data_IF_941672758001
#
_entry.id   IF_941672758001
#
_cell.length_a   1.000
_cell.length_b   1.000
_cell.length_c   1.000
_cell.angle_alpha   90.00
_cell.angle_beta   90.00
_cell.angle_gamma   90.00
#
_symmetry.space_group_name_H-M   'P 1'
#
loop_
_entity.id
_entity.type
_entity.pdbx_description
1 polymer ?
#
# COMPACT_ATOMS: atom_id res chain seq x y z
N UNK A 1 21.19 14.89 -68.24
CA UNK A 1 22.17 14.22 -67.57
C UNK A 1 22.62 14.97 -66.46
N UNK A 2 22.58 14.89 -65.56
CA UNK A 2 23.60 15.22 -64.02
C UNK A 2 24.26 16.55 -63.99
N UNK A 3 24.08 17.23 -62.70
CA UNK A 3 25.41 17.90 -61.99
C UNK A 3 24.44 19.23 -61.98
N UNK A 4 24.57 20.42 -60.88
CA UNK A 4 25.32 20.53 -60.11
C UNK A 4 24.28 21.34 -58.60
N UNK A 5 24.25 20.63 -57.62
CA UNK A 5 25.08 21.02 -56.15
C UNK A 5 23.69 22.21 -55.52
N UNK A 6 23.65 21.84 -54.50
CA UNK A 6 22.28 22.31 -53.00
C UNK A 6 22.96 24.10 -53.09
N UNK A 7 21.77 24.69 -52.71
CA UNK A 7 21.94 25.98 -52.58
C UNK A 7 22.46 26.12 -50.93
N UNK A 8 23.31 26.84 -51.23
CA UNK A 8 24.11 27.10 -49.68
C UNK A 8 23.50 28.18 -48.88
N UNK A 9 22.93 27.65 -47.32
CA UNK A 9 23.07 28.29 -46.47
C UNK A 9 22.47 29.85 -45.95
N UNK A 10 21.44 29.53 -45.76
CA UNK A 10 21.74 30.34 -43.84
C UNK A 10 19.83 30.75 -43.82
N UNK A 11 19.39 30.01 -42.66
CA UNK A 11 18.30 30.33 -42.38
C UNK A 11 17.97 29.41 -40.69
N UNK A 12 19.34 30.64 -39.42
CA UNK A 12 19.18 29.60 -38.35
C UNK A 12 17.66 30.03 -37.79
N UNK A 13 17.11 28.64 -37.42
CA UNK A 13 15.93 28.69 -36.56
C UNK A 13 16.19 27.49 -35.53
N UNK A 14 16.45 28.06 -34.09
CA UNK A 14 16.73 27.50 -33.22
C UNK A 14 14.88 26.87 -32.85
N UNK A 15 14.89 25.67 -32.30
CA UNK A 15 13.99 24.81 -31.26
C UNK A 15 14.10 23.46 -31.42
N UNK A 16 14.10 23.04 -30.70
CA UNK A 16 14.16 21.80 -29.95
C UNK A 16 15.03 21.20 -29.59
N UNK A 17 15.04 20.68 -28.01
CA UNK A 17 15.48 19.68 -27.64
C UNK A 17 17.05 18.99 -26.92
N UNK A 18 17.03 19.97 -26.17
CA UNK A 18 18.33 20.11 -24.89
C UNK A 18 17.61 18.48 -24.33
N UNK A 19 18.61 17.54 -23.56
CA UNK A 19 18.18 17.13 -22.09
C UNK A 19 17.84 15.61 -22.57
N UNK A 20 18.76 14.80 -23.28
CA UNK A 20 18.80 13.35 -22.58
C UNK A 20 20.17 13.68 -21.68
N UNK A 21 19.42 13.65 -20.37
CA UNK A 21 20.31 13.65 -19.66
C UNK A 21 19.42 12.46 -18.63
N UNK A 22 19.90 11.77 -18.17
CA UNK A 22 19.94 10.74 -16.37
C UNK A 22 18.23 10.14 -16.50
N UNK A 23 17.72 8.93 -17.12
CA UNK A 23 16.25 8.10 -16.04
C UNK A 23 17.07 7.40 -16.27
N UNK A 24 17.75 7.15 -15.60
CA UNK A 24 17.58 5.75 -14.14
C UNK A 24 17.64 6.34 -12.71
N UNK A 25 16.21 7.22 -12.09
CA UNK A 25 16.39 7.24 -10.90
C UNK A 25 15.91 5.73 -10.41
N UNK A 26 16.68 4.83 -9.52
CA UNK A 26 16.15 4.47 -8.47
C UNK A 26 14.97 3.10 -8.61
N UNK A 27 15.20 1.81 -8.09
CA UNK A 27 14.45 1.12 -7.78
C UNK A 27 13.41 1.18 -7.35
N UNK A 28 12.77 2.07 -7.28
CA UNK A 28 11.47 2.63 -6.28
C UNK A 28 10.54 1.74 -7.41
N UNK A 29 9.94 0.40 -6.99
CA UNK A 29 9.24 -0.11 -7.54
C UNK A 29 7.76 0.36 -6.40
N UNK A 30 7.07 0.59 -7.63
CA UNK A 30 6.08 1.57 -6.76
C UNK A 30 4.86 0.58 -6.05
N UNK A 31 5.11 0.96 -4.57
CA UNK A 31 4.76 0.40 -3.86
C UNK A 31 2.90 0.06 -4.11
N UNK A 32 2.74 -1.02 -4.23
CA UNK A 32 1.41 -2.02 -4.94
C UNK A 32 0.30 -1.42 -4.03
N UNK A 33 -0.41 0.41 -4.78
CA UNK A 33 -1.49 0.97 -4.27
C UNK A 33 -2.78 0.06 -3.86
N UNK A 34 -3.01 -1.62 -3.64
CA UNK A 34 -3.92 -2.48 -3.19
C UNK A 34 -3.77 -2.79 -1.67
N UNK A 35 -2.67 -2.09 -0.96
CA UNK A 35 -3.66 -2.42 0.47
C UNK A 35 -4.40 -1.43 1.52
N UNK A 36 -4.94 -0.51 0.76
CA UNK A 36 -5.19 0.26 1.31
C UNK A 36 -7.47 -0.20 1.58
N UNK A 37 -7.27 -1.58 2.04
CA UNK A 37 -8.73 -1.95 2.40
C UNK A 37 -8.47 -2.11 4.00
N UNK A 38 -6.90 -2.56 4.35
CA UNK A 38 -7.27 -3.20 5.84
C UNK A 38 -6.04 -2.68 6.53
N UNK A 39 -5.86 -1.65 7.27
CA UNK A 39 -4.28 -1.27 7.88
C UNK A 39 -3.71 -2.42 8.44
N UNK A 40 -2.16 -1.83 8.48
CA UNK A 40 -1.37 -2.83 9.13
C UNK A 40 -1.52 -3.17 10.51
N UNK A 41 -2.13 -2.31 11.47
CA UNK A 41 -2.60 -2.21 12.70
C UNK A 41 -3.84 -3.17 12.78
N UNK A 42 -5.10 -3.31 11.62
CA UNK A 42 -5.76 -3.94 11.79
C UNK A 42 -5.22 -5.46 11.39
N UNK A 43 -4.37 -5.91 10.80
CA UNK A 43 -3.96 -7.13 10.16
C UNK A 43 -3.10 -7.68 11.98
N UNK A 44 -2.67 -6.55 12.36
CA UNK A 44 -1.95 -7.08 13.26
C UNK A 44 -2.94 -7.59 14.62
N UNK A 45 -4.40 -7.04 14.53
CA UNK A 45 -4.97 -6.97 15.77
C UNK A 45 -6.08 -8.45 14.84
N UNK A 46 -5.68 -8.73 13.80
CA UNK A 46 -6.18 -10.21 13.70
C UNK A 46 -5.45 -10.97 13.87
N UNK A 47 -4.14 -11.14 13.84
CA UNK A 47 -3.00 -11.93 13.89
C UNK A 47 -3.21 -12.40 15.45
N UNK A 48 -3.36 -11.20 16.66
CA UNK A 48 -3.64 -10.93 17.92
C UNK A 48 -4.58 -12.25 18.31
N UNK A 49 -5.92 -11.67 17.85
CA UNK A 49 -7.24 -12.49 17.94
C UNK A 49 -7.26 -14.00 17.44
N UNK A 50 -6.54 -13.83 16.07
CA UNK A 50 -6.42 -15.54 15.29
C UNK A 50 -5.41 -16.50 16.72
N UNK A 51 -4.20 -15.80 17.07
CA UNK A 51 -3.56 -16.46 18.49
C UNK A 51 -4.47 -16.58 19.54
N UNK A 52 -4.96 -15.74 19.87
CA UNK A 52 -5.96 -15.78 21.14
C UNK A 52 -7.49 -14.65 20.46
N UNK A 53 -8.74 -15.18 20.78
CA UNK A 53 -9.48 -14.54 20.78
C UNK A 53 -10.52 -14.07 22.38
N UNK A 54 -9.93 -14.68 23.72
CA UNK A 54 -10.01 -14.38 24.88
C UNK A 54 -9.72 -13.32 25.50
N UNK A 55 -8.41 -12.43 24.75
CA UNK A 55 -7.71 -11.63 25.30
C UNK A 55 -8.66 -10.07 25.21
N UNK A 56 -8.72 -9.74 26.65
CA UNK A 56 -9.47 -8.58 26.87
C UNK A 56 -9.19 -7.14 25.28
N UNK A 57 -9.94 -6.33 25.40
CA UNK A 57 -9.72 -5.41 24.20
C UNK A 57 -8.81 -4.50 24.82
N UNK A 58 -8.38 -4.13 26.24
CA UNK A 58 -7.65 -3.23 27.01
C UNK A 58 -6.01 -3.84 26.78
N UNK A 59 -5.83 -5.37 26.76
CA UNK A 59 -4.61 -5.72 27.06
C UNK A 59 -4.18 -5.78 24.89
N UNK A 60 -5.00 -6.19 23.85
CA UNK A 60 -4.94 -5.92 22.84
C UNK A 60 -4.46 -4.57 22.45
N UNK A 61 -4.96 -3.17 22.89
CA UNK A 61 -4.81 -2.33 22.73
C UNK A 61 -3.15 -2.00 23.29
N UNK A 62 -2.86 -2.57 24.67
CA UNK A 62 -1.49 -2.12 24.91
C UNK A 62 -0.40 -2.78 23.89
N UNK A 63 -0.81 -4.10 23.55
CA UNK A 63 0.00 -5.00 22.63
C UNK A 63 -0.16 -4.02 20.92
N UNK A 64 -1.06 -3.14 20.93
CA UNK A 64 -0.95 -2.37 19.28
C UNK A 64 -0.76 -1.00 19.57
N UNK A 65 0.07 -0.64 20.69
CA UNK A 65 -0.20 1.18 21.07
C UNK A 65 -1.72 1.91 20.77
N UNK A 66 -2.45 1.23 21.08
CA UNK A 66 -4.14 2.03 21.00
C UNK A 66 -4.52 1.87 22.40
N UNK A 67 -5.68 2.89 22.37
CA UNK A 67 -6.60 3.19 23.57
C UNK A 67 -7.67 1.75 23.14
N UNK A 68 -7.67 0.60 23.98
CA UNK A 68 -9.10 0.47 24.47
C UNK A 68 -10.37 0.29 23.32
N UNK A 69 -11.15 1.47 23.46
CA UNK A 69 -12.08 2.11 22.19
C UNK A 69 -11.66 2.20 21.52
N UNK A 70 -10.57 2.62 20.73
CA UNK A 70 -9.90 2.72 19.31
C UNK A 70 -9.91 0.73 19.04
N UNK A 71 -9.41 -0.16 19.92
CA UNK A 71 -9.63 -1.44 19.26
C UNK A 71 -10.95 -2.11 18.89
N UNK A 72 -11.68 -1.39 19.89
CA UNK A 72 -13.22 -1.95 19.53
C UNK A 72 -13.35 -1.56 18.18
N UNK A 73 -13.78 -0.10 18.20
CA UNK A 73 -14.05 0.57 16.69
C UNK A 73 -13.30 -0.21 15.66
N UNK A 74 -11.98 -0.26 15.57
CA UNK A 74 -11.52 -1.14 14.51
C UNK A 74 -11.82 -2.86 14.64
N UNK A 75 -12.24 -3.45 15.61
CA UNK A 75 -12.97 -4.85 16.05
C UNK A 75 -14.19 -4.42 14.91
N UNK A 76 -15.03 -3.50 15.57
CA UNK A 76 -16.43 -3.62 15.15
C UNK A 76 -16.31 -3.05 13.45
N UNK A 77 -15.71 -2.88 12.77
CA UNK A 77 -15.18 -1.99 11.47
C UNK A 77 -15.18 -3.25 10.66
N UNK A 78 -14.09 -4.14 11.19
CA UNK A 78 -13.66 -5.47 10.55
C UNK A 78 -14.66 -6.62 10.57
N UNK A 79 -15.35 -6.39 11.29
CA UNK A 79 -17.38 -7.44 11.61
C UNK A 79 -17.79 -6.76 9.92
N UNK A 80 -18.25 -5.57 10.85
CA UNK A 80 -18.97 -4.97 9.21
C UNK A 80 -18.19 -4.54 7.93
N UNK A 81 -17.36 -4.62 7.64
CA UNK A 81 -16.94 -4.64 6.36
C UNK A 81 -16.57 -6.26 5.79
N UNK A 82 -16.75 -7.20 6.94
CA UNK A 82 -16.81 -9.11 6.72
C UNK A 82 -15.41 -9.57 6.84
N UNK A 83 -14.77 -8.91 7.14
CA UNK A 83 -13.63 -9.45 7.09
C UNK A 83 -13.25 -10.43 8.29
N UNK A 84 -13.48 -9.95 9.09
CA UNK A 84 -14.24 -11.12 10.09
C UNK A 84 -15.44 -11.67 10.51
N UNK A 85 -15.32 -12.89 10.37
CA UNK A 85 -16.46 -13.80 9.38
C UNK A 85 -17.58 -13.95 10.72
N UNK A 86 -16.94 -14.90 11.87
CA UNK A 86 -16.97 -15.39 12.34
C UNK A 86 -16.07 -15.38 14.25
N UNK A 87 -16.68 -15.48 15.00
CA UNK A 87 -16.17 -15.84 16.03
C UNK A 87 -16.55 -17.12 16.90
N UNK A 88 -15.31 -18.07 16.55
CA UNK A 88 -15.18 -19.97 17.01
C UNK A 88 -14.63 -19.96 18.37
N UNK A 89 -15.52 -20.92 19.13
CA UNK A 89 -14.73 -22.03 19.96
C UNK A 89 -14.29 -23.20 19.59
N UNK A 90 -13.22 -23.37 19.82
CA UNK A 90 -12.89 -24.83 19.16
C UNK A 90 -13.04 -25.53 20.69
N UNK A 91 -13.85 -26.27 21.38
CA UNK A 91 -14.36 -27.11 22.09
C UNK A 91 -13.57 -28.99 22.02
N UNK A 92 -12.60 -29.25 22.93
CA UNK A 92 -12.05 -30.71 22.77
C UNK A 92 -13.13 -31.43 23.76
N UNK A 93 -13.86 -32.65 23.26
CA UNK A 93 -14.78 -33.15 24.04
C UNK A 93 -13.83 -34.35 24.95
N UNK A 94 -13.07 -34.38 26.02
CA UNK A 94 -13.36 -35.46 26.27
C UNK A 94 -13.76 -35.54 27.83
#
# INVERSE_FOLDING_TARGET
MLGILPNTLTFIQLDSGSRALAENPETVRPARPRAARMDDTDRRLLGLLAEDASRSYAELGRLLNLSAPAVHERARRLRRDGVVKATVARLDGA
#
